data_IF_540097030533
#
_entry.id   IF_540097030533
#
_cell.length_a   1.000
_cell.length_b   1.000
_cell.length_c   1.000
_cell.angle_alpha   90.00
_cell.angle_beta   90.00
_cell.angle_gamma   90.00
#
_symmetry.space_group_name_H-M   'P 1'
#
loop_
_entity.id
_entity.type
_entity.pdbx_description
1 polymer ?
#
# COMPACT_ATOMS: atom_id res chain seq x y z
N UNK A 1 -16.44 19.38 4.75
CA UNK A 1 -15.21 19.12 4.75
C UNK A 1 -14.75 18.04 6.12
N UNK A 2 -15.25 18.37 7.19
CA UNK A 2 -14.98 17.30 8.37
C UNK A 2 -15.77 15.74 7.71
N UNK A 3 -16.62 15.68 7.09
CA UNK A 3 -16.95 14.19 6.90
C UNK A 3 -16.66 13.88 5.77
N UNK A 4 -15.60 14.62 4.61
CA UNK A 4 -14.67 14.22 3.80
C UNK A 4 -13.61 13.54 4.43
N UNK A 5 -12.90 13.81 5.49
CA UNK A 5 -11.95 13.70 5.94
C UNK A 5 -11.65 12.20 7.02
N UNK A 6 -13.02 11.85 7.59
CA UNK A 6 -13.40 11.02 8.22
C UNK A 6 -13.82 9.64 7.55
N UNK A 7 -13.92 9.81 5.79
CA UNK A 7 -14.36 9.15 4.98
C UNK A 7 -12.95 8.19 4.55
N UNK A 8 -11.87 9.27 4.17
CA UNK A 8 -10.73 9.10 3.78
C UNK A 8 -9.73 8.20 4.82
N UNK A 9 -9.84 8.27 6.17
CA UNK A 9 -9.56 7.77 7.08
C UNK A 9 -10.00 6.46 7.21
N UNK A 10 -11.13 6.36 7.03
CA UNK A 10 -12.38 4.98 6.42
C UNK A 10 -11.93 4.21 5.79
N UNK A 11 -11.63 4.82 4.40
CA UNK A 11 -11.40 4.29 3.40
C UNK A 11 -9.27 3.66 3.72
N UNK A 12 -8.92 4.57 4.59
CA UNK A 12 -6.87 4.56 4.67
C UNK A 12 -7.65 3.00 5.94
N UNK A 13 -8.03 2.63 6.42
CA UNK A 13 -8.94 1.40 7.31
C UNK A 13 -8.87 0.40 6.61
N UNK A 14 -9.55 0.70 5.52
CA UNK A 14 -9.78 -0.43 4.77
C UNK A 14 -8.11 -1.20 3.94
N UNK A 15 -7.96 -0.05 3.37
CA UNK A 15 -6.18 -0.47 2.72
C UNK A 15 -5.52 -0.69 3.73
N UNK A 16 -5.49 -0.83 4.79
CA UNK A 16 -4.68 -1.53 6.38
C UNK A 16 -5.09 -2.99 6.62
N UNK A 17 -6.37 -3.08 6.34
CA UNK A 17 -6.81 -4.80 6.37
C UNK A 17 -6.67 -5.65 5.53
N UNK A 18 -6.94 -4.65 4.20
CA UNK A 18 -6.42 -5.96 3.19
C UNK A 18 -4.76 -5.72 2.98
N UNK A 19 -3.44 -5.16 3.27
CA UNK A 19 -2.47 -4.88 3.26
C UNK A 19 -2.03 -6.24 4.64
N UNK A 20 -2.76 -6.03 5.48
CA UNK A 20 -2.31 -7.16 6.96
C UNK A 20 -3.37 -8.86 6.09
N UNK A 21 -3.96 -8.59 5.61
CA UNK A 21 -4.77 -9.62 5.24
C UNK A 21 -4.26 -10.52 3.48
N UNK A 22 -2.79 -9.73 3.36
CA UNK A 22 -2.26 -10.18 1.67
C UNK A 22 -2.69 -10.20 0.68
N UNK A 23 -4.05 -9.75 0.55
CA UNK A 23 -5.09 -9.92 -0.36
C UNK A 23 -4.93 -8.31 -1.20
N UNK A 24 -3.98 -8.72 -2.36
CA UNK A 24 -3.09 -7.68 -3.23
C UNK A 24 -3.91 -6.98 -4.37
N UNK A 25 -4.85 -7.71 -4.97
CA UNK A 25 -5.77 -7.55 -5.69
C UNK A 25 -7.57 -6.50 -4.55
N UNK A 26 -7.26 -6.81 -3.84
CA UNK A 26 -8.51 -5.72 -2.86
C UNK A 26 -7.27 -4.66 -2.52
N UNK A 27 -5.99 -4.86 -2.18
CA UNK A 27 -5.26 -3.66 -1.88
C UNK A 27 -5.00 -2.67 -2.65
N UNK A 28 -5.25 -2.81 -4.16
CA UNK A 28 -5.01 -2.16 -5.08
C UNK A 28 -5.95 -1.99 -5.64
N UNK A 29 -7.34 -1.94 -5.48
CA UNK A 29 -8.60 -2.00 -5.74
C UNK A 29 -9.01 -0.60 -4.75
N UNK A 30 -8.10 -0.12 -3.20
CA UNK A 30 -9.12 0.23 -2.33
C UNK A 30 -7.58 1.39 -2.16
N UNK A 31 -6.57 1.28 -3.04
CA UNK A 31 -5.58 2.57 -2.90
C UNK A 31 -5.95 3.34 -4.37
N UNK A 32 -6.59 2.66 -5.44
CA UNK A 32 -7.07 3.63 -6.00
C UNK A 32 -7.88 4.49 -5.77
N UNK A 33 -9.16 4.06 -5.17
CA UNK A 33 -10.01 4.52 -4.54
C UNK A 33 -9.94 5.35 -3.91
N UNK A 34 -8.59 5.04 -2.54
CA UNK A 34 -8.31 6.38 -1.99
C UNK A 34 -7.63 7.24 -2.44
N UNK A 35 -7.13 7.22 -3.57
CA UNK A 35 -5.96 8.36 -4.86
C UNK A 35 -7.43 8.43 -5.15
N UNK A 36 -8.76 8.25 -5.91
CA UNK A 36 -9.51 9.48 -6.40
C UNK A 36 -10.46 9.98 -5.46
N UNK A 37 -10.87 9.77 -4.31
CA UNK A 37 -11.03 10.69 -2.99
C UNK A 37 -10.41 11.79 -2.38
N UNK A 38 -8.84 11.19 -2.85
CA UNK A 38 -7.85 12.68 -2.23
C UNK A 38 -7.40 13.41 -3.27
N UNK A 39 -7.71 13.31 -5.13
CA UNK A 39 -7.85 14.21 -6.11
C UNK A 39 -8.93 14.98 -5.99
N UNK A 40 -10.33 14.36 -5.50
CA UNK A 40 -11.63 14.90 -5.31
C UNK A 40 -11.56 15.78 -4.18
N UNK A 41 -10.40 15.23 -3.09
CA UNK A 41 -10.43 16.30 -1.65
C UNK A 41 -9.58 17.39 -2.17
N UNK A 42 -8.71 17.04 -2.67
CA UNK A 42 -7.49 18.35 -2.88
C UNK A 42 -8.22 19.19 -4.33
N UNK A 43 -9.02 18.81 -5.18
CA UNK A 43 -9.40 19.87 -6.20
C UNK A 43 -10.69 20.44 -6.18
N UNK A 44 -11.20 20.09 -4.98
CA UNK A 44 -12.72 21.01 -4.05
C UNK A 44 -12.20 22.70 -3.88
N UNK A 45 -12.56 23.69 -4.86
CA UNK A 45 -12.54 25.16 -4.62
C UNK A 45 -12.71 25.32 -2.98
N UNK A 46 -13.66 24.57 -1.83
CA UNK A 46 -13.02 24.74 -0.68
C UNK A 46 -11.63 25.09 0.23
N UNK A 47 -11.59 25.88 0.88
CA UNK A 47 -10.21 26.20 1.63
C UNK A 47 -10.09 25.61 2.67
N UNK A 48 -9.05 24.77 2.94
CA UNK A 48 -9.09 23.59 3.91
C UNK A 48 -8.55 24.50 5.26
N UNK A 49 -9.54 24.37 5.94
CA UNK A 49 -9.16 25.30 7.08
C UNK A 49 -8.11 24.48 8.18
N UNK A 50 -6.97 25.10 8.72
CA UNK A 50 -6.16 25.26 9.81
C UNK A 50 -6.27 23.98 10.49
N UNK A 51 -7.78 23.93 11.27
CA UNK A 51 -7.86 22.71 12.23
C UNK A 51 -8.20 21.60 11.34
N UNK A 52 -8.41 20.98 10.20
CA UNK A 52 -8.12 19.70 9.48
C UNK A 52 -6.62 19.30 8.79
N UNK A 53 -5.79 20.41 9.30
CA UNK A 53 -4.21 20.14 9.42
C UNK A 53 -3.34 19.04 10.11
N UNK A 54 -3.75 18.96 11.21
CA UNK A 54 -3.30 18.06 11.75
C UNK A 54 -3.96 16.62 11.70
N UNK A 55 -4.76 16.59 11.15
CA UNK A 55 -5.91 15.26 10.71
C UNK A 55 -5.44 14.94 9.49
N UNK A 56 -4.91 15.79 8.69
CA UNK A 56 -4.16 15.33 6.93
C UNK A 56 -2.87 14.97 7.16
N UNK A 57 -1.82 15.53 8.10
CA UNK A 57 -0.84 15.03 8.38
C UNK A 57 -0.82 13.54 8.86
N UNK A 58 -1.55 13.41 9.99
CA UNK A 58 -1.63 12.00 10.27
C UNK A 58 -1.74 10.80 9.38
N UNK A 59 -3.22 11.47 8.22
CA UNK A 59 -3.12 10.89 7.40
C UNK A 59 -2.19 10.13 6.30
N UNK A 60 -1.64 11.16 6.25
CA UNK A 60 -0.26 11.52 5.49
C UNK A 60 1.13 10.36 5.56
N UNK A 61 1.33 10.34 7.20
CA UNK A 61 1.89 9.72 7.87
C UNK A 61 1.84 8.39 7.80
N UNK A 62 0.39 7.67 8.05
CA UNK A 62 0.23 6.43 7.42
C UNK A 62 0.51 6.32 5.57
N UNK A 63 -0.08 6.99 5.36
CA UNK A 63 -0.10 6.55 4.09
C UNK A 63 1.99 6.27 3.66
N UNK A 64 2.70 6.87 4.27
CA UNK A 64 4.01 6.65 4.20
C UNK A 64 4.60 5.55 4.57
N UNK A 65 4.14 5.41 6.16
CA UNK A 65 3.81 3.85 6.56
C UNK A 65 3.70 2.92 5.82
N UNK A 66 2.42 2.66 5.41
CA UNK A 66 1.94 1.69 4.60
C UNK A 66 2.89 1.69 2.84
N UNK A 67 3.37 2.51 2.21
CA UNK A 67 3.96 2.64 1.20
C UNK A 67 5.16 2.23 1.34
N UNK A 68 6.09 2.12 3.18
CA UNK A 68 6.99 1.56 3.28
C UNK A 68 7.16 -0.25 3.36
N UNK A 69 6.06 -0.59 3.98
CA UNK A 69 5.46 -1.96 4.48
C UNK A 69 5.25 -2.58 3.26
N UNK A 70 4.46 -2.12 1.84
CA UNK A 70 4.74 -2.35 0.78
C UNK A 70 5.86 -3.04 0.01
N UNK A 71 6.53 -1.79 -0.06
CA UNK A 71 7.82 -1.77 -0.67
C UNK A 71 9.00 -3.46 -0.27
N UNK A 72 8.73 -2.88 1.27
CA UNK A 72 9.45 -4.06 2.04
C UNK A 72 9.20 -5.40 1.69
N UNK A 73 7.81 -5.83 1.90
CA UNK A 73 7.03 -6.85 1.39
C UNK A 73 7.54 -7.47 0.12
N UNK A 74 7.63 -6.65 -0.55
CA UNK A 74 7.78 -6.37 -2.80
C UNK A 74 9.57 -7.68 -2.61
N UNK A 75 10.01 -6.89 -1.85
CA UNK A 75 11.77 -7.14 -1.97
C UNK A 75 11.93 -8.05 -1.36
N UNK A 76 11.17 -8.87 -0.08
CA UNK A 76 11.17 -10.28 0.34
C UNK A 76 10.78 -11.11 -0.70
N UNK A 77 9.25 -10.80 -1.09
CA UNK A 77 9.14 -12.04 -2.17
C UNK A 77 10.18 -11.74 -3.74
N UNK A 78 10.96 -10.82 -3.93
CA UNK A 78 12.15 -10.77 -4.87
C UNK A 78 12.81 -11.48 -4.13
N UNK A 79 13.41 -11.68 -3.07
CA UNK A 79 14.57 -12.33 -2.35
C UNK A 79 14.03 -14.06 -2.70
N UNK A 80 12.93 -14.36 -2.06
CA UNK A 80 12.57 -15.18 -1.89
C UNK A 80 12.90 -15.84 -3.69
N UNK A 81 12.06 -15.42 -4.69
CA UNK A 81 11.68 -15.82 -6.03
C UNK A 81 13.44 -16.11 -6.50
N UNK A 82 14.39 -15.03 -6.21
CA UNK A 82 15.42 -15.60 -6.56
C UNK A 82 16.07 -16.65 -5.97
N UNK A 83 15.98 -16.85 -4.06
CA UNK A 83 16.51 -18.07 -3.96
C UNK A 83 15.77 -19.33 -4.29
N UNK A 84 14.81 -19.65 -4.76
CA UNK A 84 13.93 -20.28 -5.52
C UNK A 84 14.47 -20.78 -6.53
N UNK A 85 14.65 -19.95 -7.85
CA UNK A 85 15.57 -20.20 -8.81
C UNK A 85 17.01 -20.51 -9.17
N UNK A 86 17.47 -20.38 -7.95
CA UNK A 86 18.97 -20.10 -7.29
C UNK A 86 18.93 -22.04 -7.02
N UNK A 87 18.14 -22.28 -6.21
CA UNK A 87 18.17 -23.41 -5.92
C UNK A 87 17.26 -24.54 -6.93
N UNK A 88 16.84 -23.97 -7.98
CA UNK A 88 15.79 -24.90 -9.12
C UNK A 88 17.17 -24.70 -10.23
N UNK A 89 17.97 -23.76 -10.34
CA UNK A 89 19.16 -24.07 -11.00
C UNK A 89 20.55 -25.17 -10.87
N UNK A 90 20.55 -24.93 -9.14
CA UNK A 90 21.23 -26.10 -8.73
C UNK A 90 21.33 -27.66 -8.71
N UNK A 91 19.59 -27.53 -8.52
CA UNK A 91 19.35 -28.91 -8.58
C UNK A 91 18.85 -29.69 -10.29
N UNK A 92 18.79 -28.95 -11.10
CA UNK A 92 18.66 -29.03 -12.52
C UNK A 92 20.06 -29.35 -13.04
N UNK A 93 21.60 -28.73 -12.16
CA UNK A 93 22.81 -29.15 -12.43
C UNK A 93 23.14 -30.29 -12.36
N UNK A 94 22.52 -30.81 -11.21
CA UNK A 94 22.83 -31.55 -10.35
C UNK A 94 22.37 -33.04 -10.56
N UNK A 95 21.25 -33.22 -11.46
CA UNK A 95 20.73 -34.22 -12.53
C UNK A 95 21.16 -34.46 -13.93
N UNK A 96 21.60 -33.27 -14.20
CA UNK A 96 22.65 -33.38 -15.48
C UNK A 96 24.01 -34.12 -15.34
N UNK A 97 24.67 -33.75 -14.26
CA UNK A 97 25.90 -34.61 -13.76
C UNK A 97 26.19 -36.42 -13.59
N UNK A 98 24.63 -36.55 -13.02
CA UNK A 98 24.58 -37.82 -12.95
C UNK A 98 24.21 -38.43 -14.38
#
# INVERSE_FOLDING_TARGET
>A
MQANIHDLQAQLEKVESALSEENIESCVELVNELHLMLESFFNSDSDIPSEAHPQLNQLLQKLDGYSSDILLKKNEAKSQLTSIVKNKKKVGLYNQIK
#
